data_IF_198956992001
#
_entry.id   IF_198956992001
#
_cell.length_a   1.000
_cell.length_b   1.000
_cell.length_c   1.000
_cell.angle_alpha   90.00
_cell.angle_beta   90.00
_cell.angle_gamma   90.00
#
_symmetry.space_group_name_H-M   'P 1'
#
loop_
_entity.id
_entity.type
_entity.pdbx_description
1 polymer ?
#
# COMPACT_ATOMS: atom_id res chain seq x y z
N UNK A 1 23.25 4.76 -19.21
CA UNK A 1 23.47 5.75 -18.25
C UNK A 1 22.81 5.36 -16.69
N UNK A 2 23.95 5.49 -15.80
CA UNK A 2 23.37 5.06 -14.49
C UNK A 2 23.38 6.83 -13.91
N UNK A 3 22.21 7.21 -12.83
CA UNK A 3 22.36 8.39 -12.78
C UNK A 3 21.40 7.71 -11.46
N UNK A 4 22.26 7.81 -10.15
CA UNK A 4 22.22 7.82 -8.56
C UNK A 4 21.26 8.56 -7.96
N UNK A 5 19.98 7.74 -7.06
CA UNK A 5 19.07 8.46 -6.14
C UNK A 5 19.32 7.15 -5.11
N UNK A 6 19.42 7.94 -3.68
CA UNK A 6 19.39 7.01 -2.44
C UNK A 6 18.45 8.19 -2.25
N UNK A 7 17.58 7.70 -1.71
CA UNK A 7 16.43 8.34 -0.56
C UNK A 7 16.46 7.25 0.14
N UNK A 8 16.93 7.62 1.94
CA UNK A 8 17.36 6.79 2.72
C UNK A 8 16.28 7.54 3.64
N UNK A 9 15.13 6.22 3.16
CA UNK A 9 13.81 6.45 4.24
C UNK A 9 14.13 5.49 5.39
N UNK A 10 14.57 6.54 6.86
CA UNK A 10 14.79 5.91 8.15
C UNK A 10 13.48 5.11 8.24
N UNK A 11 13.84 3.79 8.87
CA UNK A 11 12.82 3.26 9.62
C UNK A 11 11.74 3.43 10.26
N UNK A 12 11.86 4.79 10.60
CA UNK A 12 10.48 5.16 11.51
C UNK A 12 9.66 5.71 10.60
N UNK A 13 9.85 6.16 9.29
CA UNK A 13 9.15 6.81 8.41
C UNK A 13 7.86 5.72 7.99
N UNK A 14 8.42 5.01 7.57
CA UNK A 14 7.73 3.38 7.31
C UNK A 14 6.84 3.04 8.01
N UNK A 15 6.90 2.62 9.24
CA UNK A 15 6.37 2.49 10.71
C UNK A 15 5.26 3.41 10.98
N UNK A 16 5.85 4.95 10.72
CA UNK A 16 4.81 5.71 10.84
C UNK A 16 3.57 5.44 10.01
N UNK A 17 3.95 5.43 8.75
CA UNK A 17 3.11 5.48 7.44
C UNK A 17 1.88 4.37 7.74
N UNK A 18 2.33 2.91 8.00
CA UNK A 18 1.87 1.49 8.23
C UNK A 18 0.78 1.98 9.36
N UNK A 19 1.13 2.74 10.97
CA UNK A 19 0.17 2.92 11.72
C UNK A 19 -0.76 3.70 11.12
N UNK A 20 -0.19 4.92 10.36
CA UNK A 20 -1.61 6.10 9.92
C UNK A 20 -2.43 5.54 9.00
N UNK A 21 -1.89 4.50 8.19
CA UNK A 21 -2.97 3.84 7.24
C UNK A 21 -3.77 2.86 7.54
N UNK A 22 -3.33 2.36 8.81
CA UNK A 22 -4.49 1.48 9.31
C UNK A 22 -5.38 2.34 10.35
N UNK A 23 -4.77 3.64 10.88
CA UNK A 23 -5.58 4.84 11.44
C UNK A 23 -6.30 5.41 10.86
N UNK A 24 -6.23 5.44 9.30
CA UNK A 24 -7.52 5.80 8.21
C UNK A 24 -8.04 4.92 8.03
N UNK A 25 -8.08 3.45 7.88
CA UNK A 25 -8.62 2.71 7.65
C UNK A 25 -9.93 2.35 8.96
N UNK A 26 -9.16 2.44 9.75
CA UNK A 26 -10.50 2.39 11.33
C UNK A 26 -11.74 3.41 11.21
N UNK A 27 -10.49 4.85 11.05
CA UNK A 27 -11.76 5.94 10.37
C UNK A 27 -13.02 5.75 9.68
N UNK A 28 -12.52 5.14 8.56
CA UNK A 28 -13.55 4.46 7.28
C UNK A 28 -14.39 3.60 7.71
N UNK A 29 -13.84 2.74 9.11
CA UNK A 29 -15.28 1.40 8.95
C UNK A 29 -16.13 1.99 9.85
N UNK A 30 -15.62 2.57 10.80
CA UNK A 30 -17.03 3.57 11.63
C UNK A 30 -17.84 3.91 10.61
N UNK A 31 -17.79 4.24 9.89
CA UNK A 31 -19.28 4.82 8.57
C UNK A 31 -20.26 3.69 8.56
N UNK A 32 -19.31 2.54 8.45
CA UNK A 32 -20.54 1.04 8.11
C UNK A 32 -20.66 0.51 9.22
N UNK A 33 -20.88 0.33 10.61
CA UNK A 33 -20.40 -0.05 11.85
C UNK A 33 -22.19 -0.05 12.30
N UNK A 34 -23.56 -0.29 11.96
CA UNK A 34 -25.09 0.11 11.99
C UNK A 34 -25.11 -0.92 13.64
N UNK A 35 -24.65 -1.85 14.15
CA UNK A 35 -24.45 -2.90 15.06
C UNK A 35 -23.60 -2.97 16.07
N UNK A 36 -22.26 -2.57 16.11
CA UNK A 36 -21.35 -2.90 16.81
C UNK A 36 -19.95 -2.42 16.64
N UNK A 37 -19.50 -1.75 17.61
CA UNK A 37 -17.81 -1.40 17.41
C UNK A 37 -17.05 -1.71 16.48
N UNK A 38 -16.14 -1.84 15.42
CA UNK A 38 -15.26 -2.90 14.97
C UNK A 38 -14.35 -3.06 16.23
N UNK A 39 -13.55 -4.34 15.55
CA UNK A 39 -12.75 -5.00 16.65
C UNK A 39 -11.49 -3.78 16.63
N UNK A 40 -11.19 -4.19 17.78
CA UNK A 40 -9.77 -3.36 17.89
C UNK A 40 -8.81 -3.65 17.74
N UNK A 41 -8.69 -4.37 17.00
CA UNK A 41 -7.66 -4.63 15.92
C UNK A 41 -7.24 -4.78 14.45
N UNK A 42 -6.28 -4.71 13.57
CA UNK A 42 -6.33 -5.02 12.09
C UNK A 42 -5.73 -5.34 11.91
N UNK A 43 -5.69 -6.03 10.46
CA UNK A 43 -4.25 -6.76 10.05
C UNK A 43 -2.87 -6.07 9.34
N UNK A 44 -2.16 -6.29 8.84
CA UNK A 44 -1.77 -5.91 7.45
C UNK A 44 -0.78 -7.05 7.40
N UNK A 45 -0.98 -7.44 5.89
CA UNK A 45 -0.09 -8.34 5.26
C UNK A 45 0.88 -8.03 4.29
N UNK A 46 2.12 -8.59 4.57
CA UNK A 46 3.48 -8.80 3.25
C UNK A 46 2.42 -9.30 1.83
N UNK A 47 2.66 -9.35 1.45
CA UNK A 47 2.02 -9.64 -0.20
C UNK A 47 3.35 -11.00 -0.76
N UNK A 48 4.50 -10.60 -0.72
CA UNK A 48 5.30 -11.36 -1.46
C UNK A 48 5.75 -12.74 -0.53
N UNK A 49 5.65 -13.96 -0.68
CA UNK A 49 5.46 -14.96 0.37
C UNK A 49 4.39 -15.24 1.03
N UNK A 50 3.66 -14.10 1.32
CA UNK A 50 2.63 -14.57 2.24
C UNK A 50 1.25 -14.33 1.76
N UNK A 51 0.91 -13.68 0.59
CA UNK A 51 -0.24 -14.04 -0.21
C UNK A 51 -0.14 -14.45 -1.29
N UNK A 52 1.25 -14.15 -1.96
CA UNK A 52 1.13 -14.70 -3.43
C UNK A 52 2.66 -15.50 -3.08
N UNK A 53 2.82 -16.45 -4.06
CA UNK A 53 4.24 -16.99 -4.29
C UNK A 53 4.11 -16.80 -5.81
N UNK A 54 5.05 -15.74 -6.10
CA UNK A 54 5.21 -15.16 -7.82
C UNK A 54 4.03 -14.30 -8.06
N UNK A 55 3.18 -14.73 -8.77
CA UNK A 55 1.86 -14.11 -9.15
C UNK A 55 0.68 -15.68 -8.80
N UNK A 56 0.86 -16.55 -7.80
CA UNK A 56 -0.21 -17.17 -7.70
C UNK A 56 -0.64 -17.17 -6.19
N UNK A 57 -1.96 -16.71 -5.63
CA UNK A 57 -2.37 -16.96 -4.65
C UNK A 57 -1.75 -18.22 -3.55
N UNK A 58 -1.09 -18.18 -2.54
CA UNK A 58 -0.95 -19.27 -1.74
C UNK A 58 -2.11 -19.99 -0.93
N UNK A 59 -2.12 -20.80 -0.94
CA UNK A 59 -3.22 -22.03 0.03
C UNK A 59 -4.10 -20.71 1.00
N UNK A 60 -5.12 -20.40 1.44
CA UNK A 60 -5.36 -19.88 2.39
C UNK A 60 -5.83 -18.43 2.52
N UNK A 61 -4.67 -17.41 0.98
CA UNK A 61 -4.63 -15.98 1.44
C UNK A 61 -5.88 -15.27 1.04
N UNK A 62 -6.73 -16.39 -0.23
CA UNK A 62 -8.13 -15.99 -0.33
C UNK A 62 -8.93 -15.91 0.67
N UNK A 63 -9.22 -17.05 0.66
CA UNK A 63 -10.11 -17.21 2.38
C UNK A 63 -9.82 -16.30 3.55
N UNK A 64 -8.53 -16.52 3.76
CA UNK A 64 -8.59 -15.04 4.72
C UNK A 64 -8.89 -13.68 4.35
N UNK A 65 -8.64 -13.24 3.35
CA UNK A 65 -9.07 -11.92 3.11
C UNK A 65 -10.52 -11.93 2.92
N UNK A 66 -11.08 -12.66 2.42
CA UNK A 66 -12.26 -12.79 2.70
C UNK A 66 -12.94 -12.98 3.56
N UNK A 67 -12.94 -13.69 4.67
CA UNK A 67 -13.06 -13.64 5.76
C UNK A 67 -13.22 -12.43 6.65
N UNK A 68 -11.70 -12.15 6.48
CA UNK A 68 -11.49 -10.51 6.78
C UNK A 68 -12.66 -9.50 6.36
N UNK A 69 -12.72 -9.29 5.17
CA UNK A 69 -13.73 -8.62 4.56
C UNK A 69 -15.12 -8.89 5.12
N UNK A 70 -15.76 -9.91 5.02
CA UNK A 70 -17.00 -9.85 5.75
C UNK A 70 -17.53 -9.87 6.77
N UNK A 71 -16.53 -10.17 8.02
CA UNK A 71 -16.72 -9.89 9.16
C UNK A 71 -15.95 -8.19 9.17
N UNK A 72 -16.28 -7.30 8.26
CA UNK A 72 -15.37 -5.90 8.60
C UNK A 72 -14.14 -5.89 9.47
N UNK A 73 -13.60 -7.00 9.43
CA UNK A 73 -11.85 -6.40 10.17
C UNK A 73 -11.30 -5.85 9.14
N UNK A 74 -10.62 -4.79 9.47
CA UNK A 74 -9.36 -4.17 9.04
C UNK A 74 -8.52 -4.89 8.61
N UNK A 75 -7.67 -4.22 7.22
CA UNK A 75 -6.74 -4.40 7.13
C UNK A 75 -6.28 -3.79 5.71
N UNK A 76 -4.61 -3.98 5.72
CA UNK A 76 -3.79 -3.68 4.77
C UNK A 76 -3.19 -4.43 4.28
N UNK A 77 -2.45 -4.03 2.93
CA UNK A 77 -1.19 -4.82 1.97
C UNK A 77 -0.69 -4.04 1.80
N UNK A 78 0.13 -4.76 2.36
CA UNK A 78 2.23 -3.87 2.32
C UNK A 78 2.82 -4.89 1.53
N UNK A 79 3.83 -3.80 0.48
CA UNK A 79 4.95 -4.61 -0.09
C UNK A 79 6.23 -3.87 -0.17
N UNK A 80 7.48 -3.91 0.06
CA UNK A 80 8.68 -3.52 -0.06
C UNK A 80 9.00 -3.26 -2.21
N UNK A 81 7.97 -4.13 -3.06
CA UNK A 81 7.55 -4.03 -4.06
C UNK A 81 7.16 -2.27 -4.75
N UNK A 82 7.07 -2.81 -5.81
CA UNK A 82 6.77 -1.12 -6.59
C UNK A 82 7.11 -1.32 -8.41
N UNK A 83 6.70 -0.20 -8.80
CA UNK A 83 7.16 -0.11 -9.83
C UNK A 83 5.64 0.02 -11.05
N UNK A 84 4.63 -0.57 -10.39
CA UNK A 84 2.83 0.10 -10.91
C UNK A 84 2.37 0.75 -10.27
N UNK A 85 1.52 1.72 -10.91
CA UNK A 85 0.93 2.49 -10.18
C UNK A 85 -0.18 1.63 -9.08
N UNK A 86 -0.85 2.23 -8.20
CA UNK A 86 -1.14 1.28 -6.92
C UNK A 86 -2.27 0.98 -7.54
N UNK A 87 -3.21 2.14 -8.64
CA UNK A 87 -4.66 1.40 -8.76
C UNK A 87 -4.35 0.01 -9.90
N UNK A 88 -3.58 -0.32 -10.71
CA UNK A 88 -3.59 -0.91 -11.36
C UNK A 88 -2.93 -2.36 -10.36
N UNK A 89 -2.28 -1.94 -9.89
CA UNK A 89 -1.84 -2.98 -8.57
C UNK A 89 -3.00 -3.65 -7.65
N UNK A 90 -3.92 -2.81 -7.39
CA UNK A 90 -4.95 -3.27 -6.37
C UNK A 90 -5.88 -4.08 -7.24
N UNK A 91 -6.15 -3.22 -8.66
CA UNK A 91 -6.98 -4.46 -10.00
C UNK A 91 -6.66 -5.65 -10.01
N UNK A 92 -5.19 -5.71 -9.94
CA UNK A 92 -4.39 -7.23 -10.27
C UNK A 92 -4.38 -7.87 -9.37
N UNK A 93 -4.71 -7.42 -8.20
CA UNK A 93 -4.38 -8.30 -6.41
C UNK A 93 -5.99 -8.19 -6.29
N UNK A 94 -6.74 -7.71 -6.34
CA UNK A 94 -8.41 -7.94 -5.93
C UNK A 94 -8.85 -9.10 -6.85
N UNK A 95 -8.05 -9.21 -8.55
CA UNK A 95 -8.93 -10.23 -9.46
C UNK A 95 -8.12 -11.57 -9.35
N UNK A 96 -6.31 -11.79 -8.40
CA UNK A 96 -5.70 -12.91 -8.35
C UNK A 96 -6.53 -13.57 -6.48
N UNK A 97 -6.51 -12.46 -5.99
CA UNK A 97 -6.86 -12.52 -4.51
C UNK A 97 -8.81 -13.14 -4.52
N UNK A 98 -9.72 -12.28 -5.43
CA UNK A 98 -10.76 -12.72 -5.26
C UNK A 98 -11.35 -12.26 -4.36
N UNK A 99 -10.84 -10.29 -3.58
CA UNK A 99 -11.38 -10.11 -2.83
C UNK A 99 -11.35 -8.33 -3.19
N UNK A 100 -12.85 -8.10 -2.82
CA UNK A 100 -12.69 -6.20 -3.59
C UNK A 100 -11.39 -5.40 -2.80
N UNK A 101 -10.50 -4.99 -3.69
CA UNK A 101 -9.69 -4.00 -2.92
C UNK A 101 -9.89 -3.07 -3.19
N UNK A 102 -9.38 -1.75 -2.72
CA UNK A 102 -9.29 -0.27 -2.90
C UNK A 102 -7.57 0.17 -2.06
N UNK A 103 -7.54 1.18 -3.00
CA UNK A 103 -6.34 2.03 -2.89
C UNK A 103 -5.93 2.25 -1.70
N UNK A 104 -7.27 2.69 -0.24
CA UNK A 104 -7.14 2.88 0.95
C UNK A 104 -6.40 1.35 1.17
N UNK A 105 -6.37 0.00 0.89
CA UNK A 105 -6.44 -1.17 1.63
C UNK A 105 -4.51 -0.75 0.93
N UNK A 106 -3.87 -0.53 0.51
CA UNK A 106 -2.42 -1.10 -0.25
C UNK A 106 -1.51 0.04 0.17
N UNK A 107 -0.30 -0.33 0.43
CA UNK A 107 0.97 0.70 0.57
C UNK A 107 1.90 -0.20 -0.14
N UNK A 108 2.51 0.70 -0.82
CA UNK A 108 3.80 0.39 -1.61
C UNK A 108 5.15 0.81 -1.01
N UNK A 109 5.99 0.63 -1.79
CA UNK A 109 7.23 1.51 -0.69
C UNK A 109 7.63 2.83 -1.33
N UNK A 110 6.80 3.03 -2.42
CA UNK A 110 7.04 4.93 -2.88
C UNK A 110 5.68 5.51 -2.65
N UNK A 111 4.65 4.61 -2.05
CA UNK A 111 3.45 5.42 -1.53
C UNK A 111 3.53 6.66 -0.60
N UNK A 112 4.87 6.21 0.29
CA UNK A 112 5.19 7.22 1.32
C UNK A 112 5.11 8.43 0.85
N UNK A 113 6.34 8.64 -0.58
CA UNK A 113 6.74 9.77 -1.04
C UNK A 113 5.67 10.75 -1.74
N UNK A 114 4.29 10.51 -1.71
CA UNK A 114 3.29 11.59 -2.22
C UNK A 114 2.83 12.38 -1.06
N UNK A 115 2.88 12.08 -0.20
CA UNK A 115 2.86 12.54 1.37
C UNK A 115 4.01 13.54 1.70
N UNK A 116 5.16 12.83 1.93
CA UNK A 116 6.18 13.46 1.96
C UNK A 116 6.62 14.88 1.04
N UNK A 117 5.83 14.78 -0.46
CA UNK A 117 6.02 15.76 -1.81
C UNK A 117 4.87 16.72 -1.02
N UNK A 118 4.00 16.12 -0.69
CA UNK A 118 2.59 17.16 -0.22
C UNK A 118 3.10 18.28 1.29
N UNK A 119 3.68 17.69 2.12
CA UNK A 119 3.93 18.19 3.15
C UNK A 119 5.44 19.14 3.62
N UNK A 120 6.08 18.99 2.81
CA UNK A 120 7.60 19.43 2.99
C UNK A 120 7.43 20.19 1.38
N UNK A 121 8.15 21.11 2.11
CA UNK A 121 8.63 22.62 0.82
C UNK A 121 9.70 21.94 0.40
N UNK A 122 10.64 21.43 0.72
CA UNK A 122 12.22 21.51 0.14
C UNK A 122 11.67 19.89 -0.54
N UNK A 123 11.10 18.97 -0.88
CA UNK A 123 10.48 18.29 -1.63
C UNK A 123 10.18 18.24 -2.93
N UNK A 124 8.83 19.57 -2.96
CA UNK A 124 8.04 19.79 -3.83
C UNK A 124 8.75 20.92 -4.67
N UNK A 125 9.46 21.82 -4.13
CA UNK A 125 10.27 23.08 -4.89
C UNK A 125 11.83 22.54 -5.00
N UNK A 126 11.81 20.80 -5.03
CA UNK A 126 13.45 20.76 -5.05
C UNK A 126 13.36 19.74 -6.50
N UNK A 127 14.84 19.31 -7.50
CA UNK A 127 15.31 18.72 -8.49
C UNK A 127 15.36 16.90 -7.50
N UNK A 128 14.33 16.93 -7.76
CA UNK A 128 14.38 14.87 -7.15
C UNK A 128 14.68 14.62 -8.62
N UNK A 129 15.72 13.00 -8.17
CA UNK A 129 16.17 12.19 -8.98
C UNK A 129 15.05 10.89 -8.46
N UNK A 130 14.46 10.46 -9.78
CA UNK A 130 13.52 9.15 -9.67
C UNK A 130 14.43 7.78 -10.01
N UNK A 131 14.42 6.40 -9.17
CA UNK A 131 15.21 5.38 -9.71
C UNK A 131 14.29 4.15 -10.42
N UNK A 132 14.39 3.33 -10.98
CA UNK A 132 13.79 2.47 -11.02
C UNK A 132 14.00 1.48 -12.09
N UNK A 133 13.42 0.72 -12.36
CA UNK A 133 13.41 -0.05 -13.50
C UNK A 133 12.90 0.71 -15.04
N UNK A 134 12.57 1.17 -14.79
CA UNK A 134 11.43 1.53 -16.41
C UNK A 134 11.49 3.06 -16.30
N UNK A 135 12.17 4.07 -16.47
CA UNK A 135 12.42 5.25 -16.43
C UNK A 135 10.76 5.99 -16.84
N UNK A 136 10.36 5.42 -17.79
CA UNK A 136 9.05 6.69 -18.04
C UNK A 136 7.95 5.93 -17.13
N UNK A 137 7.72 5.03 -17.00
CA UNK A 137 6.83 4.85 -15.74
C UNK A 137 7.45 5.06 -13.78
N UNK A 138 8.57 5.11 -13.72
CA UNK A 138 8.76 5.67 -12.94
C UNK A 138 8.75 7.27 -12.49
N UNK A 139 8.59 7.94 -13.87
CA UNK A 139 8.48 9.36 -13.89
C UNK A 139 6.95 9.03 -13.34
N UNK A 140 5.91 8.88 -14.64
CA UNK A 140 4.57 8.59 -14.21
C UNK A 140 4.05 8.39 -13.04
N UNK A 141 4.64 7.59 -12.21
CA UNK A 141 4.39 6.80 -10.59
C UNK A 141 4.54 8.00 -9.48
N UNK A 142 6.02 8.92 -10.21
CA UNK A 142 6.18 10.28 -9.36
C UNK A 142 5.34 11.36 -9.63
N UNK A 143 4.78 11.42 -10.94
CA UNK A 143 4.11 12.87 -11.43
C UNK A 143 2.45 12.69 -10.30
N UNK A 144 2.27 11.47 -9.51
CA UNK A 144 0.83 10.96 -9.56
C UNK A 144 0.78 11.62 -7.61
#
# INVERSE_FOLDING_TARGET
MACTVRIHVQAPAFLYLVLRQIAYLDKQSVKHFPLGHPPRFAFAFDIDGVLLHVAKPIPGASETLQFLHDNNIPFILLTNGGGKHESERVADLSLKLGVPLTMANFVQSHTPFQELAAEGKTLRDGTILVTGAVPSKCREIAET
#
